data_IF_342160964409
#
_entry.id   IF_342160964409
#
_cell.length_a   1.000
_cell.length_b   1.000
_cell.length_c   1.000
_cell.angle_alpha   90.00
_cell.angle_beta   90.00
_cell.angle_gamma   90.00
#
_symmetry.space_group_name_H-M   'P 1'
#
loop_
_entity.id
_entity.type
_entity.pdbx_description
1 polymer ?
#
# COMPACT_ATOMS: atom_id res chain seq x y z
N UNK A 1 10.44 -28.83 -27.66
CA UNK A 1 12.18 -28.31 -26.63
C UNK A 1 13.03 -28.05 -27.79
N UNK A 2 14.42 -27.28 -27.64
CA UNK A 2 14.92 -26.81 -28.54
C UNK A 2 16.11 -28.01 -28.28
N UNK A 3 16.40 -29.02 -29.14
CA UNK A 3 17.62 -29.70 -29.59
C UNK A 3 19.01 -29.32 -29.05
N UNK A 4 20.11 -30.06 -28.71
CA UNK A 4 21.29 -29.94 -28.00
C UNK A 4 22.23 -29.76 -29.23
N UNK A 5 23.21 -29.06 -29.37
CA UNK A 5 24.25 -29.19 -30.44
C UNK A 5 25.03 -29.84 -30.41
N UNK A 6 26.00 -30.33 -31.11
CA UNK A 6 27.13 -30.94 -30.48
C UNK A 6 27.84 -29.70 -30.16
N UNK A 7 28.51 -29.05 -30.31
CA UNK A 7 29.00 -27.48 -29.91
C UNK A 7 29.01 -27.30 -28.34
N UNK A 8 27.52 -27.32 -28.12
CA UNK A 8 27.21 -27.07 -26.77
C UNK A 8 26.99 -27.99 -25.90
N UNK A 9 27.12 -29.61 -25.93
CA UNK A 9 27.46 -30.87 -25.49
C UNK A 9 29.16 -30.73 -25.24
N UNK A 10 30.19 -30.05 -26.10
CA UNK A 10 31.61 -29.91 -26.33
C UNK A 10 32.07 -28.95 -24.97
N UNK A 11 31.09 -27.85 -24.86
CA UNK A 11 31.30 -26.75 -24.39
C UNK A 11 30.50 -26.79 -22.38
N UNK A 12 29.53 -28.02 -22.38
CA UNK A 12 29.63 -28.72 -21.20
C UNK A 12 30.32 -29.35 -20.90
N UNK A 13 30.76 -30.30 -21.83
CA UNK A 13 32.33 -31.27 -21.25
C UNK A 13 33.47 -30.58 -21.13
N UNK A 14 34.10 -29.46 -21.89
CA UNK A 14 34.68 -28.99 -21.26
C UNK A 14 34.74 -27.86 -19.84
N UNK A 15 33.79 -27.62 -19.53
CA UNK A 15 33.69 -26.60 -18.40
C UNK A 15 32.43 -26.95 -17.83
N UNK A 16 32.10 -28.38 -17.26
CA UNK A 16 31.41 -28.96 -16.11
C UNK A 16 31.89 -28.52 -14.62
N UNK A 17 32.96 -28.32 -14.57
CA UNK A 17 33.38 -28.55 -13.30
C UNK A 17 33.33 -26.66 -12.88
N UNK A 18 33.13 -26.18 -14.04
CA UNK A 18 32.67 -24.24 -13.16
C UNK A 18 31.72 -23.78 -12.59
N UNK A 19 31.42 -23.02 -12.17
CA UNK A 19 29.88 -22.37 -11.17
C UNK A 19 29.29 -22.47 -12.00
N UNK A 20 28.49 -22.80 -11.61
CA UNK A 20 26.94 -22.31 -12.66
C UNK A 20 26.47 -20.62 -13.50
N UNK A 21 26.73 -20.03 -12.53
CA UNK A 21 27.08 -19.20 -13.35
C UNK A 21 27.80 -18.66 -14.30
N UNK A 22 28.67 -19.26 -14.25
CA UNK A 22 29.84 -19.25 -15.77
C UNK A 22 29.37 -19.85 -16.63
N UNK A 23 29.11 -21.16 -16.43
CA UNK A 23 28.18 -21.65 -17.80
C UNK A 23 27.07 -21.41 -18.41
N UNK A 24 26.24 -20.18 -17.70
CA UNK A 24 25.40 -19.64 -18.16
C UNK A 24 25.51 -18.42 -18.95
N UNK A 25 26.83 -17.92 -18.87
CA UNK A 25 27.17 -16.68 -19.92
C UNK A 25 27.71 -17.35 -20.90
N UNK A 26 28.11 -18.89 -20.55
CA UNK A 26 29.14 -19.45 -22.53
C UNK A 26 27.45 -20.25 -22.69
N UNK A 27 26.34 -20.30 -22.33
CA UNK A 27 25.44 -21.18 -22.84
C UNK A 27 24.13 -19.90 -22.41
N UNK A 28 23.85 -18.53 -22.81
CA UNK A 28 22.49 -17.42 -22.65
C UNK A 28 21.25 -18.21 -23.25
N UNK A 29 21.23 -18.73 -24.11
CA UNK A 29 19.79 -18.98 -24.75
C UNK A 29 19.60 -20.47 -23.86
N UNK A 30 20.28 -21.04 -23.07
CA UNK A 30 20.21 -22.21 -22.08
C UNK A 30 19.72 -21.72 -20.54
N UNK A 31 18.40 -22.33 -20.28
CA UNK A 31 18.15 -21.95 -18.39
C UNK A 31 19.06 -23.18 -17.70
N UNK A 32 18.83 -22.90 -16.51
CA UNK A 32 20.18 -23.58 -15.70
C UNK A 32 19.58 -25.01 -15.18
N UNK A 33 17.94 -24.81 -15.54
CA UNK A 33 17.47 -26.18 -14.93
C UNK A 33 18.08 -27.34 -16.51
N UNK A 34 17.81 -27.09 -17.57
CA UNK A 34 18.31 -27.89 -18.95
C UNK A 34 19.77 -27.97 -18.82
N UNK A 35 20.16 -27.29 -18.82
CA UNK A 35 22.32 -27.57 -18.37
C UNK A 35 22.41 -28.37 -17.44
N UNK A 36 21.42 -28.62 -16.25
CA UNK A 36 21.76 -29.72 -15.21
C UNK A 36 21.44 -30.89 -15.61
N UNK A 37 20.16 -30.95 -16.30
CA UNK A 37 19.50 -32.15 -17.03
C UNK A 37 20.93 -32.35 -18.17
N UNK A 38 21.15 -31.88 -19.04
CA UNK A 38 22.04 -32.44 -19.67
C UNK A 38 23.70 -32.30 -19.51
N UNK A 39 23.73 -32.36 -18.18
CA UNK A 39 25.13 -32.62 -17.82
C UNK A 39 24.91 -34.09 -17.00
N UNK A 40 23.69 -33.89 -16.49
CA UNK A 40 23.46 -35.60 -15.81
C UNK A 40 23.21 -36.79 -16.99
N UNK A 41 22.52 -36.08 -18.04
CA UNK A 41 22.42 -37.32 -19.16
C UNK A 41 24.28 -37.05 -19.85
N UNK A 42 25.27 -36.43 -20.02
CA UNK A 42 26.63 -36.48 -19.98
C UNK A 42 27.33 -37.15 -19.19
N UNK A 43 26.68 -37.74 -17.78
CA UNK A 43 27.35 -38.62 -16.71
C UNK A 43 27.88 -37.88 -15.90
N UNK A 44 28.24 -35.91 -15.69
CA UNK A 44 28.05 -35.23 -14.82
C UNK A 44 27.89 -35.42 -13.79
N UNK A 45 27.94 -35.96 -12.21
CA UNK A 45 27.69 -35.81 -10.68
C UNK A 45 27.76 -34.07 -10.04
N UNK A 46 27.62 -33.24 -10.93
CA UNK A 46 27.72 -31.91 -9.93
C UNK A 46 26.91 -31.75 -8.32
N UNK A 47 28.41 -32.42 -7.47
CA UNK A 47 27.86 -31.72 -5.98
C UNK A 47 26.97 -30.46 -6.22
N UNK A 48 25.33 -30.24 -5.85
CA UNK A 48 24.74 -29.32 -5.64
C UNK A 48 24.74 -28.73 -4.18
N UNK A 49 24.89 -29.57 -3.06
CA UNK A 49 25.22 -29.25 -1.63
C UNK A 49 26.23 -29.63 -1.36
N UNK A 50 26.80 -28.98 -0.24
CA UNK A 50 27.87 -28.44 0.36
C UNK A 50 27.60 -28.69 1.55
N UNK A 51 28.51 -30.04 2.13
CA UNK A 51 27.54 -31.36 2.79
C UNK A 51 28.14 -30.34 4.34
N UNK A 52 27.55 -30.73 5.39
CA UNK A 52 27.53 -29.94 6.55
C UNK A 52 28.87 -30.85 7.85
N UNK A 53 29.66 -29.96 7.81
CA UNK A 53 30.88 -30.25 8.39
C UNK A 53 30.30 -30.67 10.52
N UNK A 54 31.38 -32.12 10.64
CA UNK A 54 31.03 -31.85 11.98
C UNK A 54 31.42 -31.03 13.04
N UNK A 55 31.97 -29.37 13.20
CA UNK A 55 31.83 -27.92 13.59
C UNK A 55 30.42 -27.84 13.04
N UNK A 56 29.66 -27.70 11.88
CA UNK A 56 28.91 -26.64 11.32
C UNK A 56 27.39 -27.57 12.13
N UNK A 57 27.76 -28.71 12.58
CA UNK A 57 26.79 -29.41 13.59
C UNK A 57 26.63 -29.32 14.67
N UNK A 58 27.97 -29.18 15.44
CA UNK A 58 28.02 -28.78 16.93
C UNK A 58 27.94 -27.39 16.77
N UNK A 59 28.31 -26.35 16.28
CA UNK A 59 27.65 -24.99 16.57
C UNK A 59 25.66 -24.86 16.22
N UNK A 60 25.51 -25.86 15.24
CA UNK A 60 23.59 -25.54 15.37
C UNK A 60 23.36 -26.20 16.88
N UNK A 61 24.27 -27.26 17.27
CA UNK A 61 23.70 -28.31 18.44
C UNK A 61 23.81 -27.14 19.77
N UNK A 62 24.93 -26.10 19.76
CA UNK A 62 24.89 -25.21 21.00
C UNK A 62 23.91 -24.32 21.33
N UNK A 63 23.70 -23.78 19.94
CA UNK A 63 22.79 -22.13 19.60
C UNK A 63 21.40 -22.68 19.44
N UNK A 64 21.16 -24.03 19.04
CA UNK A 64 19.89 -24.05 18.32
C UNK A 64 18.45 -23.55 19.01
N UNK A 65 18.60 -23.82 20.37
CA UNK A 65 17.42 -22.97 21.61
C UNK A 65 17.17 -21.50 21.58
N UNK A 66 18.42 -21.29 21.71
CA UNK A 66 18.98 -19.46 21.79
C UNK A 66 18.70 -18.58 20.71
N UNK A 67 19.07 -19.13 19.41
CA UNK A 67 19.51 -18.60 18.56
C UNK A 67 18.01 -19.10 16.94
N UNK A 68 17.83 -18.09 16.94
CA UNK A 68 16.68 -18.24 15.43
C UNK A 68 17.93 -18.78 14.30
N UNK A 69 17.00 -19.62 13.47
CA UNK A 69 17.96 -20.52 11.98
C UNK A 69 18.78 -19.42 11.29
N UNK A 70 17.93 -18.26 11.13
CA UNK A 70 19.00 -16.84 10.41
C UNK A 70 20.15 -16.71 10.97
N UNK A 71 20.32 -16.42 12.61
CA UNK A 71 20.89 -16.15 13.58
C UNK A 71 22.12 -17.52 12.73
N UNK A 72 22.48 -18.44 13.50
CA UNK A 72 22.97 -19.71 13.33
C UNK A 72 23.46 -19.45 11.95
N UNK A 73 22.71 -19.36 10.58
CA UNK A 73 23.11 -19.86 9.21
C UNK A 73 24.21 -18.81 8.58
N UNK A 74 24.08 -17.31 9.69
CA UNK A 74 25.24 -16.58 9.55
C UNK A 74 26.44 -16.94 9.90
N UNK A 75 26.32 -17.39 11.21
CA UNK A 75 27.76 -18.23 11.48
C UNK A 75 28.36 -18.89 11.01
N UNK A 76 27.08 -19.66 10.38
CA UNK A 76 28.36 -20.91 9.51
C UNK A 76 27.95 -20.56 7.86
N UNK A 77 27.64 -19.20 7.76
CA UNK A 77 27.22 -19.13 6.69
C UNK A 77 26.47 -19.95 5.56
N UNK A 78 25.69 -20.42 6.15
CA UNK A 78 24.27 -21.12 5.52
C UNK A 78 22.96 -20.41 5.29
N UNK A 79 22.07 -20.88 4.65
CA UNK A 79 20.69 -20.21 4.68
C UNK A 79 19.93 -20.91 5.83
N UNK A 80 19.27 -19.76 6.33
CA UNK A 80 18.36 -20.96 7.43
C UNK A 80 17.51 -22.16 6.95
N UNK A 81 17.12 -21.75 5.71
CA UNK A 81 16.53 -23.02 5.25
C UNK A 81 17.16 -24.33 5.23
N UNK A 82 18.72 -24.17 4.77
CA UNK A 82 19.41 -25.32 5.24
C UNK A 82 19.41 -25.73 6.89
N UNK A 83 19.53 -24.93 8.03
CA UNK A 83 19.67 -25.09 8.84
C UNK A 83 18.51 -25.99 9.66
N UNK A 84 16.98 -25.16 9.18
CA UNK A 84 16.35 -25.83 9.63
C UNK A 84 16.26 -27.86 8.98
N UNK A 85 16.60 -27.84 7.70
CA UNK A 85 16.49 -29.00 7.33
C UNK A 85 17.54 -30.11 7.92
N UNK A 86 18.48 -29.28 8.48
CA UNK A 86 19.88 -29.87 8.90
C UNK A 86 19.35 -30.68 10.45
N UNK A 87 18.45 -29.62 11.21
CA UNK A 87 18.05 -29.94 12.30
C UNK A 87 17.29 -30.98 12.52
N UNK A 88 16.09 -31.26 11.39
CA UNK A 88 15.28 -32.36 10.99
C UNK A 88 16.47 -33.71 11.12
N UNK A 89 17.94 -33.57 10.62
CA UNK A 89 18.65 -34.69 9.97
C UNK A 89 19.54 -34.96 11.49
N UNK A 90 19.59 -34.32 12.52
CA UNK A 90 19.78 -34.11 13.34
C UNK A 90 19.19 -34.87 14.68
N UNK A 91 18.19 -34.40 13.99
CA UNK A 91 16.92 -35.24 15.24
C UNK A 91 16.21 -33.91 16.57
N UNK A 92 16.88 -32.82 16.28
CA UNK A 92 16.39 -31.79 17.00
C UNK A 92 15.48 -31.11 16.67
N UNK A 93 14.55 -30.86 17.92
CA UNK A 93 13.54 -30.02 17.72
C UNK A 93 13.45 -29.11 19.01
N UNK A 94 12.76 -28.17 18.72
CA UNK A 94 12.31 -26.78 19.88
C UNK A 94 11.01 -27.41 20.32
N UNK A 95 11.35 -27.15 21.58
CA UNK A 95 9.63 -27.13 22.34
C UNK A 95 8.83 -25.62 22.50
N UNK A 96 7.93 -25.68 22.90
CA UNK A 96 7.17 -24.46 23.00
C UNK A 96 7.54 -23.34 23.48
N UNK A 97 8.43 -23.46 24.61
CA UNK A 97 9.11 -22.63 25.39
C UNK A 97 10.22 -21.79 24.56
N UNK A 98 11.13 -22.83 24.29
CA UNK A 98 12.23 -22.10 23.08
C UNK A 98 11.68 -20.81 22.20
N UNK A 99 10.53 -21.50 21.41
CA UNK A 99 10.00 -20.04 20.68
C UNK A 99 9.40 -19.02 20.92
N UNK A 100 8.91 -19.28 22.69
CA UNK A 100 8.07 -18.00 23.53
C UNK A 100 10.02 -17.24 23.75
N UNK A 101 11.07 -18.05 24.39
CA UNK A 101 12.15 -17.04 24.03
C UNK A 101 12.98 -16.98 22.75
N UNK A 102 13.20 -17.22 21.87
CA UNK A 102 12.94 -16.55 20.75
C UNK A 102 12.36 -15.52 20.09
N UNK A 103 11.10 -15.49 20.38
CA UNK A 103 10.33 -14.40 20.19
C UNK A 103 10.37 -13.19 21.16
N UNK A 104 10.86 -13.34 22.02
CA UNK A 104 11.23 -12.17 23.29
C UNK A 104 12.66 -12.06 22.92
N UNK A 105 13.98 -12.31 22.06
CA UNK A 105 14.96 -12.00 21.48
C UNK A 105 14.57 -11.34 20.43
N UNK A 106 13.49 -11.46 19.51
CA UNK A 106 13.18 -11.33 17.90
C UNK A 106 12.13 -9.64 18.44
N UNK A 107 11.78 -9.42 19.39
CA UNK A 107 11.36 -8.59 19.74
C UNK A 107 12.27 -7.00 19.61
N UNK A 108 12.03 -6.75 18.18
CA UNK A 108 12.88 -5.55 17.91
C UNK A 108 13.11 -5.70 15.97
N UNK A 109 12.99 -7.35 15.83
CA UNK A 109 13.65 -7.02 14.27
C UNK A 109 12.31 -7.11 13.05
N UNK A 110 11.14 -7.51 14.06
CA UNK A 110 9.85 -7.23 13.28
C UNK A 110 8.79 -6.42 13.42
N UNK A 111 9.08 -4.65 13.63
CA UNK A 111 8.32 -3.76 13.55
C UNK A 111 7.37 -4.07 12.36
N UNK A 112 5.68 -4.29 12.94
CA UNK A 112 4.86 -4.72 12.17
C UNK A 112 5.04 -3.16 11.23
N UNK A 113 5.03 -3.79 9.40
CA UNK A 113 5.64 -2.40 9.09
C UNK A 113 7.30 -2.42 8.41
N UNK A 114 7.93 -3.69 8.66
CA UNK A 114 9.42 -3.34 8.03
C UNK A 114 8.99 -4.47 6.82
N UNK A 115 8.39 -4.28 5.75
CA UNK A 115 8.98 -5.00 4.36
C UNK A 115 10.55 -4.28 4.59
N UNK A 116 11.51 -4.70 4.77
CA UNK A 116 13.17 -4.34 4.00
C UNK A 116 12.87 -4.43 2.69
N UNK A 117 13.28 -3.06 1.85
CA UNK A 117 13.56 -2.89 0.83
C UNK A 117 12.16 -2.06 0.04
N UNK A 118 11.15 -1.89 0.15
CA UNK A 118 9.91 -0.37 -0.48
C UNK A 118 9.68 0.51 0.32
N UNK A 119 10.67 1.23 0.69
CA UNK A 119 10.15 2.59 1.42
C UNK A 119 9.56 3.23 -0.03
N UNK A 120 8.27 3.50 0.00
CA UNK A 120 7.46 3.91 -1.25
C UNK A 120 8.10 5.61 -1.17
N UNK A 121 8.95 5.86 -2.54
CA UNK A 121 9.59 6.85 -2.53
C UNK A 121 8.69 8.20 -2.72
N UNK A 122 8.97 9.33 -1.86
CA UNK A 122 8.29 10.32 -2.24
C UNK A 122 8.29 11.30 -3.69
N UNK A 123 7.11 11.54 -3.51
CA UNK A 123 6.59 11.86 -5.53
C UNK A 123 5.90 10.68 -5.58
N UNK A 124 5.67 9.63 -5.40
CA UNK A 124 4.87 8.79 -6.05
C UNK A 124 3.56 8.77 -6.08
N UNK A 125 3.04 8.89 -6.98
CA UNK A 125 1.31 9.10 -7.17
C UNK A 125 0.44 7.49 -7.42
N UNK A 126 -0.57 7.57 -6.31
CA UNK A 126 -1.40 6.08 -5.98
C UNK A 126 -2.68 6.28 -6.55
N UNK A 127 -3.42 5.81 -7.41
CA UNK A 127 -5.00 6.19 -7.51
C UNK A 127 -5.18 5.11 -6.46
N UNK A 128 -6.48 5.86 -5.94
CA UNK A 128 -7.34 5.42 -4.76
C UNK A 128 -8.99 5.63 -5.72
N UNK A 129 -9.42 4.46 -4.96
CA UNK A 129 -11.14 4.82 -5.04
C UNK A 129 -11.66 4.17 -4.32
N UNK A 130 -12.62 5.46 -3.73
CA UNK A 130 -13.27 4.85 -2.82
C UNK A 130 -15.07 5.03 -3.15
N UNK A 131 -15.22 3.53 -2.98
CA UNK A 131 -16.56 3.05 -3.13
C UNK A 131 -18.08 3.45 -2.71
N UNK A 132 -17.65 4.46 -1.60
CA UNK A 132 -18.91 5.18 -1.18
C UNK A 132 -19.52 6.07 -2.07
N UNK A 133 -18.14 6.62 -2.26
CA UNK A 133 -18.35 7.81 -3.25
C UNK A 133 -18.76 7.68 -4.71
N UNK A 134 -17.81 6.59 -5.19
CA UNK A 134 -17.95 6.07 -6.65
C UNK A 134 -16.64 6.70 -7.10
N UNK A 135 -16.42 7.21 -6.80
CA UNK A 135 -14.86 8.27 -7.40
C UNK A 135 -13.77 7.60 -6.91
N UNK A 136 -12.94 8.40 -8.26
CA UNK A 136 -11.58 7.86 -8.15
C UNK A 136 -10.46 9.36 -7.55
N UNK A 137 -9.74 9.06 -7.26
CA UNK A 137 -8.63 10.34 -7.25
C UNK A 137 -7.15 9.70 -6.74
N UNK A 138 -6.00 10.81 -6.99
CA UNK A 138 -4.75 10.53 -7.42
C UNK A 138 -4.32 11.15 -5.37
N UNK A 139 -3.51 10.14 -4.82
CA UNK A 139 -2.84 10.53 -4.02
C UNK A 139 -1.72 11.18 -4.40
N UNK A 140 -0.30 11.63 -4.02
CA UNK A 140 1.30 11.83 -3.71
C UNK A 140 1.74 11.53 -2.58
N UNK A 141 3.01 10.61 -2.51
CA UNK A 141 3.36 10.82 -1.54
C UNK A 141 4.54 11.89 -0.95
N UNK A 142 4.55 12.62 0.09
CA UNK A 142 5.48 13.65 0.43
C UNK A 142 6.12 13.66 1.86
N UNK A 143 7.47 13.52 2.12
CA UNK A 143 7.91 12.90 3.46
C UNK A 143 7.14 12.38 4.13
N UNK A 144 7.19 10.68 3.52
CA UNK A 144 6.61 9.87 3.88
C UNK A 144 4.78 9.62 4.25
N UNK A 145 4.65 10.62 3.80
CA UNK A 145 2.77 10.11 3.93
C UNK A 145 1.98 10.68 2.85
N UNK A 146 1.06 9.92 2.63
CA UNK A 146 0.14 10.04 1.37
C UNK A 146 -0.82 11.27 1.78
N UNK A 147 -0.35 12.38 0.76
CA UNK A 147 -1.23 13.70 1.06
C UNK A 147 -2.58 13.17 -0.50
N UNK A 148 -3.62 13.66 -0.50
CA UNK A 148 -4.47 14.04 -1.88
C UNK A 148 -3.31 15.07 -2.65
N UNK A 149 -3.28 13.93 -4.21
CA UNK A 149 -2.31 15.01 -5.24
C UNK A 149 -3.10 16.25 -5.70
N UNK A 150 -4.88 16.30 -5.85
CA UNK A 150 -5.25 17.42 -6.10
C UNK A 150 -4.66 18.85 -4.93
N UNK A 151 -4.60 18.39 -3.77
CA UNK A 151 -4.16 19.34 -2.48
C UNK A 151 -2.67 19.76 -2.74
N UNK A 152 -1.92 19.24 -3.41
CA UNK A 152 -0.51 19.16 -3.49
C UNK A 152 -0.36 20.29 -4.51
N UNK A 153 -1.09 19.89 -6.11
CA UNK A 153 -1.36 20.64 -7.13
C UNK A 153 -1.45 22.55 -6.60
N UNK A 154 -2.64 22.44 -5.68
CA UNK A 154 -3.25 23.81 -5.70
C UNK A 154 -1.78 24.39 -4.77
N UNK A 155 -1.32 24.07 -3.73
CA UNK A 155 -0.65 24.31 -2.94
C UNK A 155 0.93 25.08 -3.66
N UNK A 156 0.91 24.13 -5.02
CA UNK A 156 2.18 24.89 -6.08
C UNK A 156 1.35 25.51 -6.80
N UNK A 157 0.49 25.56 -7.00
CA UNK A 157 0.12 26.29 -8.34
C UNK A 157 -0.48 28.03 -7.84
N UNK A 158 -0.76 27.87 -6.44
CA UNK A 158 -1.10 29.26 -5.95
C UNK A 158 0.21 29.72 -5.00
N UNK A 159 0.99 28.73 -4.70
CA UNK A 159 1.97 29.05 -3.48
C UNK A 159 1.62 29.63 -1.92
N UNK A 160 0.65 28.76 -1.87
CA UNK A 160 -0.47 28.73 -0.67
C UNK A 160 -0.38 27.77 0.27
N UNK A 161 0.31 27.42 1.37
CA UNK A 161 0.13 26.41 2.17
C UNK A 161 -1.57 26.54 2.76
N UNK A 162 -1.98 24.98 2.52
CA UNK A 162 -3.27 25.14 2.70
C UNK A 162 -3.04 24.70 4.55
N UNK A 163 -4.49 25.46 5.27
CA UNK A 163 -4.94 24.97 6.28
C UNK A 163 -5.85 23.39 6.57
N UNK A 164 -5.49 23.00 7.58
CA UNK A 164 -5.87 21.65 8.08
C UNK A 164 -7.70 21.49 7.87
N UNK A 165 -8.61 23.00 8.01
CA UNK A 165 -9.66 23.93 7.61
C UNK A 165 -9.88 23.74 5.96
N UNK A 166 -8.89 23.87 5.17
CA UNK A 166 -9.46 23.73 3.81
C UNK A 166 -9.08 22.82 3.00
N UNK A 167 -10.11 22.74 2.10
CA UNK A 167 -10.56 21.74 1.60
C UNK A 167 -9.98 22.35 -0.46
N UNK A 168 -9.23 21.16 -1.14
CA UNK A 168 -9.73 21.82 -2.43
C UNK A 168 -10.96 20.89 -2.98
N UNK A 169 -11.29 21.79 -3.86
CA UNK A 169 -12.74 21.82 -4.88
C UNK A 169 -13.09 21.57 -5.78
N UNK A 170 -12.72 20.80 -6.58
CA UNK A 170 -13.26 20.57 -7.69
C UNK A 170 -14.69 21.49 -8.36
N UNK A 171 -14.25 22.21 -9.61
CA UNK A 171 -15.54 22.58 -9.81
C UNK A 171 -16.34 21.81 -10.77
N UNK A 172 -15.74 20.89 -11.84
CA UNK A 172 -16.36 20.12 -12.47
C UNK A 172 -17.37 18.96 -11.57
N UNK A 173 -16.76 18.50 -10.43
CA UNK A 173 -17.19 17.21 -9.47
C UNK A 173 -16.05 16.05 -10.31
N UNK A 174 -15.65 16.31 -10.93
CA UNK A 174 -14.43 15.44 -11.14
C UNK A 174 -13.40 15.13 -10.49
N UNK A 175 -12.78 14.70 -9.45
CA UNK A 175 -11.73 14.31 -8.94
C UNK A 175 -10.67 13.87 -9.52
N UNK A 176 -10.04 13.81 -10.89
CA UNK A 176 -9.67 13.63 -11.86
C UNK A 176 -9.24 14.29 -12.59
N UNK A 177 -9.66 15.90 -13.04
CA UNK A 177 -9.57 16.58 -13.39
C UNK A 177 -8.73 17.40 -12.74
N UNK A 178 -7.21 17.74 -13.04
CA UNK A 178 -6.65 18.47 -12.09
C UNK A 178 -6.02 19.48 -12.60
N UNK A 179 -6.24 20.38 -14.01
CA UNK A 179 -6.46 21.50 -14.08
C UNK A 179 -6.42 22.74 -13.10
N UNK A 180 -5.41 23.86 -13.16
CA UNK A 180 -5.44 24.99 -12.04
C UNK A 180 -6.47 25.73 -12.32
N UNK A 181 -7.49 25.88 -13.49
CA UNK A 181 -8.46 26.37 -13.03
C UNK A 181 -10.06 25.61 -12.35
N UNK A 182 -9.25 24.27 -12.54
CA UNK A 182 -10.73 23.53 -12.00
C UNK A 182 -10.51 23.21 -10.39
N UNK A 183 -9.24 23.72 -9.54
CA UNK A 183 -9.24 23.57 -8.14
C UNK A 183 -9.10 25.15 -7.75
N UNK A 184 -10.11 24.41 -6.84
CA UNK A 184 -10.89 25.89 -5.53
C UNK A 184 -10.29 25.66 -4.17
N UNK A 185 -9.56 26.90 -3.89
CA UNK A 185 -9.26 26.49 -1.97
C UNK A 185 -11.24 26.98 -1.81
N UNK A 186 -11.68 25.75 -0.57
CA UNK A 186 -13.13 25.93 0.05
C UNK A 186 -12.54 25.85 1.34
N UNK A 187 -13.79 26.37 2.30
CA UNK A 187 -13.18 26.06 3.99
C UNK A 187 -14.13 25.04 4.54
N UNK A 188 -13.98 24.31 4.68
CA UNK A 188 -14.66 22.72 5.45
C UNK A 188 -16.42 23.30 5.71
N UNK A 189 -16.28 24.33 6.54
CA UNK A 189 -17.61 25.07 6.59
C UNK A 189 -18.33 25.71 5.91
N UNK A 190 -17.85 25.83 4.60
CA UNK A 190 -18.74 26.60 3.84
C UNK A 190 -19.46 25.21 2.19
N UNK A 191 -18.17 24.24 2.37
CA UNK A 191 -18.52 22.64 1.99
C UNK A 191 -19.37 22.09 2.34
N UNK A 192 -19.62 22.18 3.71
CA UNK A 192 -20.69 21.67 4.27
C UNK A 192 -21.82 22.08 3.80
N UNK A 193 -21.61 23.37 4.34
CA UNK A 193 -22.94 24.41 3.82
C UNK A 193 -23.65 24.25 2.70
N UNK A 194 -22.62 24.26 1.88
CA UNK A 194 -23.25 23.86 0.16
C UNK A 194 -23.41 22.34 -0.18
N UNK A 195 -22.96 21.95 0.75
CA UNK A 195 -23.54 20.42 0.74
C UNK A 195 -24.93 20.17 1.23
N UNK A 196 -25.14 20.67 2.43
CA UNK A 196 -26.40 20.93 3.15
C UNK A 196 -27.62 21.39 2.32
N UNK A 197 -27.01 22.16 1.19
CA UNK A 197 -27.90 23.12 0.31
C UNK A 197 -28.31 22.84 -0.79
N UNK A 198 -27.47 21.49 -1.34
CA UNK A 198 -27.57 20.57 -2.34
C UNK A 198 -28.92 20.14 -2.44
N UNK A 199 -29.71 20.66 -3.56
CA UNK A 199 -31.39 20.10 -3.32
C UNK A 199 -31.44 19.01 -3.54
N UNK A 200 -30.74 17.84 -3.77
CA UNK A 200 -30.77 16.64 -3.39
C UNK A 200 -30.89 16.26 -1.33
N UNK A 201 -29.80 16.77 -0.98
CA UNK A 201 -29.41 16.39 0.58
C UNK A 201 -31.13 17.35 1.76
N UNK A 202 -31.20 18.77 0.53
CA UNK A 202 -32.05 19.34 1.39
C UNK A 202 -33.12 18.86 1.27
N UNK A 203 -33.60 18.46 -0.06
CA UNK A 203 -35.06 17.39 -0.03
C UNK A 203 -35.39 16.52 0.62
N UNK A 204 -34.14 15.40 0.63
CA UNK A 204 -33.83 14.30 2.09
C UNK A 204 -34.38 14.50 3.15
N UNK A 205 -33.72 15.50 3.54
CA UNK A 205 -33.84 16.55 4.84
C UNK A 205 -35.18 17.05 5.28
N UNK A 206 -35.49 18.01 4.67
CA UNK A 206 -36.45 18.70 4.80
C UNK A 206 -37.75 17.70 4.83
N UNK A 207 -37.92 17.16 3.71
CA UNK A 207 -39.51 16.15 2.87
C UNK A 207 -39.46 15.42 4.00
N UNK A 208 -37.70 14.75 4.32
CA UNK A 208 -38.47 12.93 4.86
C UNK A 208 -38.54 12.38 3.79
N UNK A 209 -38.19 12.78 2.48
CA UNK A 209 -37.89 11.87 1.28
C UNK A 209 -36.76 10.90 0.96
N UNK A 210 -36.58 9.31 1.45
CA UNK A 210 -35.48 9.03 1.18
C UNK A 210 -35.06 7.71 -0.08
N UNK A 211 -36.05 7.89 -0.88
CA UNK A 211 -36.00 7.07 -2.22
C UNK A 211 -36.13 8.23 -3.05
N UNK A 212 -34.86 7.73 -4.15
CA UNK A 212 -34.19 8.69 -4.75
C UNK A 212 -34.63 9.00 -6.20
N UNK A 213 -35.43 8.37 -6.38
CA UNK A 213 -36.48 8.28 -7.70
C UNK A 213 -37.27 9.89 -7.39
N UNK A 214 -37.98 10.09 -6.17
CA UNK A 214 -39.22 10.77 -5.70
C UNK A 214 -38.43 11.89 -5.92
N UNK A 215 -37.03 11.48 -5.05
CA UNK A 215 -36.52 13.37 -4.38
C UNK A 215 -35.62 13.53 -6.57
N UNK A 216 -35.54 12.73 -7.25
CA UNK A 216 -35.41 13.40 -8.44
C UNK A 216 -36.86 13.87 -9.05
N UNK A 217 -37.61 13.56 -8.59
CA UNK A 217 -39.12 14.01 -9.52
C UNK A 217 -38.79 15.19 -8.83
N UNK A 218 -38.99 15.47 -7.53
CA UNK A 218 -39.72 16.63 -6.76
C UNK A 218 -38.40 18.13 -7.13
N UNK A 219 -37.34 17.55 -7.77
CA UNK A 219 -36.21 18.43 -8.33
C UNK A 219 -36.09 18.40 -9.43
N UNK A 220 -37.05 17.98 -10.36
CA UNK A 220 -37.19 18.15 -11.93
C UNK A 220 -38.47 18.90 -11.97
N UNK A 221 -39.39 18.28 -10.83
CA UNK A 221 -40.64 18.75 -11.44
C UNK A 221 -41.08 19.78 -10.37
N UNK A 222 -40.49 20.41 -9.44
CA UNK A 222 -41.15 21.20 -8.47
C UNK A 222 -39.64 22.19 -8.21
N UNK A 223 -38.45 22.79 -8.80
CA UNK A 223 -37.69 23.31 -8.18
C UNK A 223 -38.14 25.09 -7.52
N UNK A 224 -39.13 25.50 -7.73
CA UNK A 224 -39.60 26.64 -7.24
C UNK A 224 -39.93 26.48 -5.73
N UNK A 225 -40.37 25.15 -5.30
CA UNK A 225 -40.71 25.06 -3.87
C UNK A 225 -39.67 24.33 -3.15
N UNK A 226 -38.51 24.06 -3.51
CA UNK A 226 -36.94 24.01 -3.09
C UNK A 226 -36.68 25.40 -2.72
N UNK A 227 -36.60 26.27 -3.53
CA UNK A 227 -35.77 27.15 -3.78
C UNK A 227 -36.87 28.02 -2.85
N UNK A 228 -38.43 28.38 -2.78
CA UNK A 228 -39.10 28.59 -1.31
C UNK A 228 -39.01 28.32 -0.32
N UNK A 229 -38.62 26.93 0.15
CA UNK A 229 -37.99 26.62 1.37
C UNK A 229 -36.74 26.92 1.79
N UNK A 230 -36.14 27.18 0.81
CA UNK A 230 -34.85 27.56 1.07
C UNK A 230 -35.09 29.19 1.85
N UNK A 231 -35.58 30.16 1.30
CA UNK A 231 -36.10 31.12 1.77
C UNK A 231 -36.55 31.15 2.74
N UNK A 232 -37.69 30.60 3.55
CA UNK A 232 -38.13 30.39 4.30
C UNK A 232 -36.84 30.11 5.38
N UNK A 233 -35.93 29.32 5.11
CA UNK A 233 -35.09 28.83 6.26
C UNK A 233 -34.27 30.01 6.40
N UNK A 234 -33.82 30.43 5.53
CA UNK A 234 -32.83 31.85 5.28
C UNK A 234 -33.58 33.19 6.45
N UNK A 235 -34.49 33.10 6.08
CA UNK A 235 -35.89 34.32 6.98
C UNK A 235 -35.74 33.51 8.28
N UNK A 236 -35.79 32.54 8.59
CA UNK A 236 -35.88 32.13 9.89
C UNK A 236 -34.48 32.16 10.58
N UNK A 237 -33.51 31.68 10.06
CA UNK A 237 -32.25 32.02 10.91
C UNK A 237 -31.67 33.69 11.08
N UNK A 238 -32.25 34.43 10.46
CA UNK A 238 -32.04 35.99 10.68
C UNK A 238 -33.08 36.26 11.66
N UNK A 239 -34.21 36.18 11.35
CA UNK A 239 -35.02 36.15 12.78
C UNK A 239 -34.48 35.88 14.16
N UNK A 240 -34.25 34.63 13.99
CA UNK A 240 -33.50 34.38 15.46
C UNK A 240 -32.17 34.45 15.47
N UNK A 241 -31.33 35.32 14.64
CA UNK A 241 -30.29 35.95 15.06
C UNK A 241 -30.18 37.40 15.42
N UNK A 242 -31.46 38.35 14.41
CA UNK A 242 -32.25 39.38 15.44
C UNK A 242 -32.57 39.12 16.73
N UNK A 243 -33.42 38.05 17.10
CA UNK A 243 -33.90 37.94 18.70
C UNK A 243 -32.83 37.76 19.13
N UNK A 244 -31.76 37.10 19.22
CA UNK A 244 -30.61 36.91 19.87
C UNK A 244 -29.86 38.42 20.36
N UNK A 245 -29.74 38.89 19.66
CA UNK A 245 -28.79 40.57 19.64
C UNK A 245 -30.36 41.11 20.50
N UNK A 246 -31.51 41.15 20.06
CA UNK A 246 -32.16 41.76 20.89
C UNK A 246 -32.14 41.17 22.71
N UNK A 247 -32.26 39.93 22.69
CA UNK A 247 -31.75 39.37 23.73
C UNK A 247 -30.51 40.00 24.36
N UNK A 248 -29.90 39.85 23.99
CA UNK A 248 -28.71 40.32 24.44
C UNK A 248 -27.89 42.17 25.28
N UNK A 249 -28.90 42.61 23.62
CA UNK A 249 -29.30 43.91 24.40
C UNK A 249 -30.46 44.49 25.42
N UNK A 250 -31.32 43.87 25.76
CA UNK A 250 -32.06 44.19 26.48
C UNK A 250 -32.12 43.01 28.33
N UNK A 251 -31.10 42.79 28.33
CA UNK A 251 -30.24 42.71 29.76
C UNK A 251 -31.30 41.58 30.82
N UNK A 252 -31.88 40.87 30.21
CA UNK A 252 -32.68 39.60 31.00
C UNK A 252 -32.13 38.53 29.91
#
# INVERSE_FOLDING_TARGET
MKKWTESERQLLRDNWNIPMREILKLLPDRNRKTIYWQLSELGYKRQTYKRFTPEEDKVIFENYKTLGNYAIGKIIKRTAKSIAKRMIVLGYKREPDDFKELAKSNKGCYQKGVSSERKLKDGLLQLIYDSKTERSFYNIKIEGKFIRYSRYLYENFYNEKLSSDDVVFHLDGDSMNLLKENLIKINRNDLLSKNNMADEAFVKRIFRIKNPEHIKFIIDSRPELIELKKNILKLNSKLNESKRKISETTGK
#
